data_IF_085967184070
#
_entry.id   IF_085967184070
#
_cell.length_a   1.000
_cell.length_b   1.000
_cell.length_c   1.000
_cell.angle_alpha   90.00
_cell.angle_beta   90.00
_cell.angle_gamma   90.00
#
_symmetry.space_group_name_H-M   'P 1'
#
loop_
_entity.id
_entity.type
_entity.pdbx_description
1 polymer ?
#
# COMPACT_ATOMS: atom_id res chain seq x y z
N UNK A 1 7.36 38.06 -9.48
CA UNK A 1 7.96 37.08 -9.94
C UNK A 1 8.11 35.47 -8.94
N UNK A 2 7.39 34.64 -9.01
CA UNK A 2 6.50 33.75 -7.83
C UNK A 2 7.33 32.28 -8.33
N UNK A 3 8.67 32.49 -7.93
CA UNK A 3 9.86 31.07 -7.76
C UNK A 3 9.33 30.31 -6.75
N UNK A 4 8.35 30.38 -5.67
CA UNK A 4 8.25 29.23 -5.07
C UNK A 4 7.33 28.30 -4.96
N UNK A 5 7.03 27.95 -6.59
CA UNK A 5 5.94 27.03 -6.61
C UNK A 5 6.86 26.15 -7.59
N UNK A 6 8.04 26.74 -8.60
CA UNK A 6 8.58 25.65 -9.29
C UNK A 6 9.78 24.95 -8.53
N UNK A 7 10.03 25.52 -7.60
CA UNK A 7 11.29 25.27 -6.62
C UNK A 7 10.73 23.89 -5.52
N UNK A 8 9.22 23.97 -4.95
CA UNK A 8 8.80 23.28 -4.21
C UNK A 8 8.78 21.76 -5.21
N UNK A 9 8.35 22.07 -6.77
CA UNK A 9 7.84 21.07 -7.56
C UNK A 9 9.56 20.18 -7.80
N UNK A 10 10.33 20.94 -7.95
CA UNK A 10 11.80 20.17 -8.11
C UNK A 10 12.30 19.57 -6.51
N UNK A 11 12.21 20.39 -5.42
CA UNK A 11 12.67 19.27 -4.37
C UNK A 11 11.57 18.55 -4.04
N UNK A 12 10.40 18.16 -4.27
CA UNK A 12 9.81 17.06 -4.14
C UNK A 12 9.79 16.22 -4.70
N UNK A 13 10.30 16.12 -6.01
CA UNK A 13 10.61 15.30 -7.27
C UNK A 13 11.97 14.54 -7.17
N UNK A 14 12.99 15.20 -6.43
CA UNK A 14 14.24 14.66 -6.23
C UNK A 14 13.73 14.08 -4.44
N UNK A 15 12.94 14.14 -4.10
CA UNK A 15 12.83 13.23 -2.56
C UNK A 15 11.85 12.47 -2.63
N UNK A 16 11.23 11.85 -4.00
CA UNK A 16 10.33 11.32 -4.62
C UNK A 16 11.41 9.95 -5.12
N UNK A 17 12.52 10.52 -5.71
CA UNK A 17 13.50 9.49 -6.53
C UNK A 17 14.38 8.63 -5.36
N UNK A 18 15.08 10.00 -4.39
CA UNK A 18 15.35 9.49 -3.51
C UNK A 18 15.12 8.30 -2.25
N UNK A 19 13.68 8.75 -2.37
CA UNK A 19 13.01 7.66 -1.35
C UNK A 19 13.13 6.46 -1.65
N UNK A 20 12.56 6.50 -3.19
CA UNK A 20 12.62 4.77 -3.99
C UNK A 20 13.85 4.80 -4.14
N UNK A 21 15.05 5.22 -4.18
CA UNK A 21 16.47 4.93 -4.17
C UNK A 21 16.50 4.12 -3.08
N UNK A 22 16.05 4.42 -1.72
CA UNK A 22 16.65 4.14 -0.27
C UNK A 22 15.42 2.38 -0.64
N UNK A 23 14.31 2.65 -1.02
CA UNK A 23 13.61 1.53 -0.83
C UNK A 23 14.21 -0.11 -2.00
N UNK A 24 14.58 0.85 -2.44
CA UNK A 24 14.86 -0.42 -4.08
C UNK A 24 16.78 -1.10 -3.01
N UNK A 25 17.39 -0.17 -2.35
CA UNK A 25 18.25 -0.15 -1.89
C UNK A 25 17.91 -0.92 -0.38
N UNK A 26 17.41 -0.45 0.66
CA UNK A 26 17.01 -1.54 1.61
C UNK A 26 16.33 -2.13 1.76
N UNK A 27 15.18 -1.77 1.31
CA UNK A 27 13.54 -2.87 1.10
C UNK A 27 14.14 -3.87 0.38
N UNK A 28 14.02 -5.17 1.26
CA UNK A 28 14.37 -6.57 0.60
C UNK A 28 13.32 -7.33 0.65
N UNK A 29 12.05 -6.95 1.01
CA UNK A 29 10.78 -7.75 1.21
C UNK A 29 9.64 -7.71 -0.23
N UNK A 30 9.15 -8.51 -0.13
CA UNK A 30 8.10 -8.41 -1.21
C UNK A 30 6.49 -8.93 -0.51
N UNK A 31 5.57 -7.85 -0.71
CA UNK A 31 3.97 -8.29 -0.18
C UNK A 31 3.31 -8.74 -1.29
N UNK A 32 2.19 -9.04 -0.65
CA UNK A 32 1.06 -9.38 -1.86
C UNK A 32 -0.31 -8.64 -1.19
N UNK A 33 -0.56 -7.59 -1.75
CA UNK A 33 -1.60 -7.10 -1.29
C UNK A 33 -3.25 -7.84 -2.14
N UNK A 34 -4.19 -7.95 -1.66
CA UNK A 34 -5.42 -8.81 -1.75
C UNK A 34 -6.67 -7.83 -2.31
N UNK A 35 -6.88 -8.11 -3.40
CA UNK A 35 -8.09 -7.18 -3.58
C UNK A 35 -9.28 -7.77 -4.09
N UNK A 36 -10.58 -7.72 -3.62
CA UNK A 36 -12.15 -7.87 -4.21
C UNK A 36 -11.93 -8.29 -6.23
N UNK A 37 -12.44 -9.69 -6.82
CA UNK A 37 -12.26 -9.56 -8.41
C UNK A 37 -13.36 -8.85 -8.49
N UNK A 38 -13.60 -7.60 -9.27
CA UNK A 38 -14.69 -6.98 -9.47
C UNK A 38 -15.37 -7.99 -10.88
N UNK A 39 -15.45 -9.12 -10.97
CA UNK A 39 -16.08 -10.00 -11.83
C UNK A 39 -17.23 -11.00 -11.25
N UNK A 40 -17.76 -10.07 -10.56
CA UNK A 40 -18.99 -11.00 -10.14
C UNK A 40 -19.93 -11.75 -11.09
N UNK A 41 -19.88 -12.78 -11.28
CA UNK A 41 -20.90 -13.16 -12.41
C UNK A 41 -22.19 -12.71 -11.68
N UNK A 42 -23.08 -12.26 -12.88
CA UNK A 42 -24.65 -12.21 -12.68
C UNK A 42 -25.42 -12.96 -12.34
N UNK A 43 -25.13 -14.44 -11.93
CA UNK A 43 -26.14 -15.88 -11.49
C UNK A 43 -26.18 -15.40 -10.10
N UNK A 44 -27.42 -15.68 -9.64
CA UNK A 44 -27.72 -15.70 -8.53
C UNK A 44 -27.48 -16.47 -7.56
N UNK A 45 -26.39 -17.48 -7.89
CA UNK A 45 -25.72 -18.14 -6.46
C UNK A 45 -24.52 -17.56 -6.30
N UNK A 46 -23.99 -16.92 -6.96
CA UNK A 46 -22.88 -15.66 -6.46
C UNK A 46 -23.75 -14.25 -5.33
N UNK A 47 -24.36 -14.04 -5.85
CA UNK A 47 -24.93 -12.97 -4.89
C UNK A 47 -25.47 -13.88 -3.21
N UNK A 48 -26.16 -15.26 -3.31
CA UNK A 48 -25.96 -15.90 -1.96
C UNK A 48 -24.77 -16.40 -1.57
N UNK A 49 -23.34 -16.21 -1.95
CA UNK A 49 -22.70 -16.64 -1.56
C UNK A 49 -22.06 -18.23 -1.62
N UNK A 50 -22.73 -18.43 -2.78
CA UNK A 50 -22.77 -20.03 -2.79
C UNK A 50 -21.13 -20.59 -4.39
N UNK A 51 -20.57 -18.98 -4.18
CA UNK A 51 -19.27 -19.15 -5.51
C UNK A 51 -18.36 -18.34 -4.58
N UNK A 52 -17.01 -18.77 -4.77
CA UNK A 52 -16.02 -17.72 -4.57
C UNK A 52 -15.76 -16.80 -5.07
N UNK A 53 -15.99 -15.21 -5.30
CA UNK A 53 -15.45 -14.09 -5.65
C UNK A 53 -14.20 -14.50 -6.01
N UNK A 54 -13.41 -15.24 -5.70
CA UNK A 54 -11.84 -14.78 -5.90
C UNK A 54 -11.27 -13.67 -5.27
N UNK A 55 -9.89 -13.48 -5.38
CA UNK A 55 -9.27 -12.53 -5.26
C UNK A 55 -7.88 -11.77 -6.30
N UNK A 56 -8.12 -11.17 -6.43
CA UNK A 56 -7.05 -10.18 -7.46
C UNK A 56 -5.58 -10.06 -6.36
N UNK A 57 -4.35 -10.12 -6.99
CA UNK A 57 -3.39 -10.05 -6.41
C UNK A 57 -2.54 -8.98 -7.15
N UNK A 58 -1.66 -7.97 -6.12
CA UNK A 58 -0.92 -6.93 -6.81
C UNK A 58 0.14 -7.38 -5.50
N UNK A 59 1.46 -7.54 -6.24
CA UNK A 59 2.67 -7.49 -5.50
C UNK A 59 3.39 -6.30 -5.76
N UNK A 60 3.87 -5.99 -4.48
CA UNK A 60 5.05 -4.80 -3.98
C UNK A 60 6.26 -5.24 -3.61
N UNK A 61 7.28 -5.42 -4.87
CA UNK A 61 8.18 -4.96 -4.67
C UNK A 61 8.88 -4.31 -3.42
N UNK A 62 10.38 -4.04 -2.81
CA UNK A 62 11.57 -3.37 -2.76
C UNK A 62 10.58 -2.59 -1.00
N UNK A 63 9.49 -3.82 -0.25
CA UNK A 63 9.15 -2.80 1.34
C UNK A 63 9.98 -3.04 1.87
N UNK A 64 9.78 -2.09 2.99
CA UNK A 64 10.44 -2.30 4.50
C UNK A 64 9.75 -2.64 5.17
N UNK A 65 9.81 -3.81 6.61
CA UNK A 65 9.01 -4.29 7.06
C UNK A 65 9.97 -4.35 8.34
N UNK A 66 8.46 -3.71 9.57
CA UNK A 66 9.50 -3.67 10.81
C UNK A 66 8.11 -3.91 11.61
N UNK A 67 8.88 -4.71 12.39
CA UNK A 67 7.51 -5.49 13.78
C UNK A 67 7.78 -4.47 14.68
N UNK A 68 6.12 -3.92 15.05
CA UNK A 68 5.74 -3.00 16.14
C UNK A 68 5.74 -3.78 17.88
N UNK A 69 5.41 -2.98 18.61
CA UNK A 69 5.27 -3.46 20.09
C UNK A 69 4.05 -3.12 19.63
N UNK A 70 3.60 -4.86 19.85
CA UNK A 70 1.62 -5.06 20.55
C UNK A 70 1.47 -4.70 21.89
N UNK A 71 0.71 -4.84 22.55
CA UNK A 71 -0.01 -4.60 23.93
C UNK A 71 -0.49 -5.92 24.79
N UNK A 72 -0.65 -5.84 25.72
CA UNK A 72 -0.53 -6.75 26.30
C UNK A 72 -1.68 -7.82 26.13
N UNK A 73 -2.70 -6.84 25.40
CA UNK A 73 -3.92 -7.76 24.77
C UNK A 73 -4.20 -7.44 23.33
N UNK A 74 -3.15 -7.23 22.64
CA UNK A 74 -3.54 -6.71 21.57
C UNK A 74 -3.24 -7.91 20.45
N UNK A 75 -3.23 -7.63 19.35
CA UNK A 75 -2.87 -8.72 18.29
C UNK A 75 -0.98 -9.06 18.03
N UNK A 76 -1.19 -10.37 18.13
CA UNK A 76 -0.12 -11.53 18.39
C UNK A 76 0.81 -10.49 17.34
N UNK A 77 1.24 -10.11 16.14
CA UNK A 77 1.42 -9.45 15.48
C UNK A 77 0.58 -8.58 14.99
N UNK A 78 2.30 -7.23 14.74
CA UNK A 78 1.57 -5.94 13.85
C UNK A 78 2.88 -5.34 13.21
N UNK A 79 2.29 -5.11 12.28
CA UNK A 79 3.77 -4.78 11.15
C UNK A 79 3.56 -3.36 10.66
N UNK A 80 4.06 -2.75 10.30
CA UNK A 80 4.59 -1.79 9.80
C UNK A 80 5.26 -2.25 8.14
N UNK A 81 4.70 -1.87 7.03
CA UNK A 81 5.24 -1.72 5.66
C UNK A 81 5.37 -0.43 5.39
N UNK A 82 6.67 0.03 4.66
CA UNK A 82 6.76 1.19 4.44
C UNK A 82 7.07 0.89 2.56
N UNK A 83 6.49 2.14 1.88
CA UNK A 83 6.25 1.25 0.48
C UNK A 83 6.72 3.16 -0.21
N UNK A 84 7.27 3.00 -1.20
CA UNK A 84 7.70 4.00 -1.87
C UNK A 84 6.59 4.86 -2.68
N UNK A 85 6.00 6.23 -2.75
CA UNK A 85 5.23 6.54 -3.22
C UNK A 85 5.59 6.20 -5.00
N UNK A 86 5.83 6.13 -5.78
CA UNK A 86 6.35 5.72 -6.51
C UNK A 86 6.09 4.41 -6.89
N UNK A 87 5.88 3.25 -6.56
CA UNK A 87 5.44 1.76 -6.55
C UNK A 87 3.59 1.95 -6.29
N UNK A 88 3.33 2.48 -5.28
CA UNK A 88 1.67 2.89 -5.23
C UNK A 88 1.40 3.69 -6.55
N UNK A 89 1.93 4.70 -6.69
CA UNK A 89 1.67 5.74 -8.14
C UNK A 89 1.37 4.93 -9.07
N UNK A 90 2.48 3.42 -9.39
CA UNK A 90 1.95 2.50 -10.63
C UNK A 90 1.28 2.40 -10.56
N UNK A 91 0.55 1.96 -9.38
CA UNK A 91 -0.92 0.72 -8.93
C UNK A 91 -1.82 1.03 -9.42
N UNK A 92 -1.85 2.72 -8.31
CA UNK A 92 -3.28 4.03 -8.57
C UNK A 92 -3.37 3.89 -9.97
N UNK A 93 -2.39 4.45 -11.05
CA UNK A 93 -2.17 4.63 -12.40
C UNK A 93 -2.96 3.38 -13.43
N UNK A 94 -2.05 2.20 -12.85
CA UNK A 94 -2.78 0.42 -13.53
C UNK A 94 -4.25 0.08 -13.46
N UNK A 95 -4.62 0.74 -12.28
CA UNK A 95 -6.01 0.84 -11.73
C UNK A 95 -7.00 1.89 -11.83
N UNK A 96 -6.88 2.72 -12.33
CA UNK A 96 -7.61 4.11 -12.51
C UNK A 96 -8.11 4.08 -11.08
N UNK A 97 -7.26 4.61 -10.32
CA UNK A 97 -8.11 4.68 -9.11
C UNK A 97 -7.41 6.21 -8.72
N UNK A 98 -8.16 7.46 -7.69
CA UNK A 98 -8.05 8.68 -7.63
C UNK A 98 -6.95 8.79 -6.33
N UNK A 99 -6.88 7.38 -5.46
CA UNK A 99 -5.66 8.16 -4.58
C UNK A 99 -5.30 6.92 -3.74
N UNK A 100 -4.28 6.99 -2.95
CA UNK A 100 -3.81 6.00 -2.14
C UNK A 100 -4.98 5.36 -0.92
N UNK A 101 -5.49 6.25 -0.29
CA UNK A 101 -6.94 6.12 0.13
C UNK A 101 -7.58 5.03 -0.23
N UNK A 102 -8.24 5.14 -1.26
CA UNK A 102 -8.96 4.55 -2.21
C UNK A 102 -8.44 2.86 -2.77
N UNK A 103 -7.29 2.82 -2.87
CA UNK A 103 -6.72 2.25 -3.18
C UNK A 103 -6.32 1.06 -1.92
N UNK A 104 -5.61 1.61 -0.54
CA UNK A 104 -5.67 0.67 0.61
C UNK A 104 -7.31 0.38 1.46
N UNK A 105 -8.01 1.15 1.20
CA UNK A 105 -9.88 0.75 1.66
C UNK A 105 -10.15 0.09 0.59
N UNK A 106 -9.71 -0.62 -0.10
CA UNK A 106 -10.25 -1.59 -1.45
C UNK A 106 -9.33 -3.08 -0.88
N UNK A 107 -8.17 -2.82 -0.11
CA UNK A 107 -7.36 -3.89 0.17
C UNK A 107 -8.14 -4.64 0.97
N UNK A 108 -8.25 -6.01 1.02
CA UNK A 108 -8.61 -7.22 1.56
C UNK A 108 -7.74 -7.30 3.06
N UNK A 109 -6.34 -7.51 2.45
CA UNK A 109 -5.48 -8.22 3.40
C UNK A 109 -4.32 -8.25 2.59
N UNK A 110 -2.78 -7.78 3.38
CA UNK A 110 -1.33 -8.10 3.24
C UNK A 110 -1.08 -9.34 3.48
N UNK A 111 -0.94 -10.25 2.38
CA UNK A 111 0.08 -11.43 2.45
C UNK A 111 1.60 -11.00 2.90
N UNK A 112 2.20 -11.41 3.78
CA UNK A 112 3.25 -11.49 3.93
C UNK A 112 4.01 -12.45 4.85
N UNK A 113 5.38 -13.41 4.13
CA UNK A 113 5.72 -14.39 4.83
C UNK A 113 4.55 -15.83 4.89
N UNK A 114 3.89 -16.04 3.85
CA UNK A 114 2.78 -16.51 3.64
C UNK A 114 1.65 -16.84 4.82
N UNK A 115 1.59 -15.62 5.67
CA UNK A 115 0.47 -15.02 6.70
C UNK A 115 -0.42 -14.15 6.36
N UNK A 116 -1.76 -13.90 5.89
CA UNK A 116 -2.39 -12.97 5.96
C UNK A 116 -2.73 -11.80 6.60
N UNK A 117 -2.38 -10.65 6.37
CA UNK A 117 -2.48 -9.65 7.67
C UNK A 117 -3.55 -8.54 7.28
N UNK A 118 -4.15 -8.24 8.28
CA UNK A 118 -5.48 -6.97 8.42
C UNK A 118 -4.93 -5.90 8.48
N UNK A 119 -5.60 -4.95 7.06
CA UNK A 119 -4.51 -3.85 7.36
C UNK A 119 -5.42 -2.61 8.56
N UNK A 120 -4.73 -2.34 9.66
CA UNK A 120 -5.43 -1.35 10.71
C UNK A 120 -5.65 -0.25 10.18
N UNK A 121 -4.30 0.26 8.79
CA UNK A 121 -4.14 2.14 8.87
C UNK A 121 -3.16 1.76 8.36
N UNK A 122 -3.57 3.12 7.12
CA UNK A 122 -1.93 3.92 6.51
C UNK A 122 -1.75 5.29 6.90
N UNK A 123 -0.82 5.46 7.03
CA UNK A 123 -0.09 7.35 7.11
C UNK A 123 0.63 7.24 5.48
N UNK A 124 0.48 8.56 5.11
CA UNK A 124 1.15 9.12 4.04
C UNK A 124 2.24 10.32 4.80
N UNK A 125 3.78 9.93 4.22
CA UNK A 125 4.47 11.05 4.43
C UNK A 125 4.61 12.06 3.60
N UNK A 126 4.90 13.64 3.78
CA UNK A 126 4.88 14.04 3.09
C UNK A 126 6.07 15.13 3.10
N UNK A 127 6.66 15.22 1.94
CA UNK A 127 7.70 16.60 1.59
C UNK A 127 7.53 17.42 1.15
N UNK A 128 6.94 18.91 1.12
CA UNK A 128 7.14 19.93 0.68
C UNK A 128 5.64 20.06 -0.36
N UNK A 129 4.89 19.23 0.34
CA UNK A 129 3.45 18.89 -0.64
C UNK A 129 3.19 17.97 -1.12
N UNK A 130 4.39 16.76 -1.30
CA UNK A 130 4.94 16.13 -2.19
C UNK A 130 4.77 14.76 -1.38
N UNK A 131 3.52 13.66 -1.48
CA UNK A 131 3.84 12.26 -0.62
C UNK A 131 5.13 11.34 -1.70
N UNK A 132 5.89 10.83 -0.68
CA UNK A 132 7.18 10.31 -0.43
C UNK A 132 7.37 8.88 -0.84
N UNK A 133 6.09 8.38 0.35
CA UNK A 133 6.29 6.87 1.38
C UNK A 133 4.97 6.84 1.91
N UNK A 134 4.61 6.33 1.82
CA UNK A 134 3.22 5.32 2.64
C UNK A 134 3.92 4.85 3.98
N UNK A 135 3.38 4.25 4.87
CA UNK A 135 3.33 3.44 6.02
C UNK A 135 2.05 2.67 6.13
N UNK A 136 2.24 1.82 6.40
CA UNK A 136 0.93 0.56 6.25
C UNK A 136 1.16 -0.35 7.62
N UNK A 137 -0.24 0.20 8.42
CA UNK A 137 -0.05 -0.78 9.81
C UNK A 137 -0.70 -2.59 9.72
N UNK A 138 -0.75 -3.17 9.38
CA UNK A 138 -1.30 -4.40 9.82
C UNK A 138 -1.13 -5.22 11.25
N UNK A 139 -1.96 -6.38 11.34
CA UNK A 139 -2.45 -7.00 12.16
C UNK A 139 -2.48 -8.02 11.70
N UNK A 140 -2.31 -9.18 12.75
CA UNK A 140 -3.01 -10.46 12.18
C UNK A 140 -4.36 -10.68 12.78
#
# INVERSE_FOLDING_TARGET
MSTTGVQAGINGAAVIRAAEAMMRTLGGAQITLLFPLNQMPSDASAQLGLVDPGVEQVVLEHVVVRNLATANHGPRRRMEFLVAATEIGAELSSRNMASAESFFEQTLGIVYDGETLHVEGMTTEYFAGTAYLYRITAVE
#
